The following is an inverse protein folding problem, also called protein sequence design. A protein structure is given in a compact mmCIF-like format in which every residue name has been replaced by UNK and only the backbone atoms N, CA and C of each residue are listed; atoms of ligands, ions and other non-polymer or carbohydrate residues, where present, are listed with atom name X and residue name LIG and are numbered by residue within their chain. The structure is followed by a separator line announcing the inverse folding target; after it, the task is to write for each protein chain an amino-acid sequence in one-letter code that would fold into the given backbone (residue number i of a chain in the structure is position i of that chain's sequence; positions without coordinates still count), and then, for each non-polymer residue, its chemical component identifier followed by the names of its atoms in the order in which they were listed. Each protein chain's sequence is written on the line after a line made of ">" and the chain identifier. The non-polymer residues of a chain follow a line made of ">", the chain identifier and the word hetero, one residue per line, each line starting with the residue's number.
data_IF_621454723358
#
_entry.id   IF_621454723358
#
_cell.length_a   1.000
_cell.length_b   1.000
_cell.length_c   1.000
_cell.angle_alpha   90.00
_cell.angle_beta   90.00
_cell.angle_gamma   90.00
#
_symmetry.space_group_name_H-M   'P 1'
#
loop_
_entity.id
_entity.type
_entity.pdbx_description
1 polymer ?
#
# COMPACT_ATOMS: atom_id res chain seq x y z
N UNK A 1 -25.85 24.47 4.18
CA UNK A 1 -25.31 25.68 4.62
C UNK A 1 -24.07 25.60 3.46
N UNK A 2 -23.12 26.60 2.78
CA UNK A 2 -22.23 26.79 1.52
C UNK A 2 -21.15 26.39 2.37
N UNK A 3 -20.00 25.25 1.85
CA UNK A 3 -19.34 25.08 2.53
C UNK A 3 -17.94 26.01 2.11
N UNK A 4 -17.11 26.04 3.41
CA UNK A 4 -16.13 27.43 3.00
C UNK A 4 -14.88 26.78 2.80
N UNK A 5 -14.80 26.71 1.65
CA UNK A 5 -13.03 26.26 1.22
C UNK A 5 -12.40 27.87 0.84
N UNK A 6 -10.93 27.49 0.57
CA UNK A 6 -10.32 28.39 0.26
C UNK A 6 -10.90 29.59 -0.32
N UNK A 7 -10.28 30.56 -1.23
CA UNK A 7 -10.70 31.43 -1.90
C UNK A 7 -9.31 31.12 -3.52
N UNK A 8 -8.57 30.51 -2.55
CA UNK A 8 -7.17 30.18 -3.69
C UNK A 8 -8.29 28.46 -4.24
N UNK A 9 -8.87 28.06 -3.67
CA UNK A 9 -9.48 26.63 -3.98
C UNK A 9 -10.41 27.06 -4.84
N UNK A 10 -10.99 27.65 -4.44
CA UNK A 10 -12.82 28.29 -5.27
C UNK A 10 -12.00 28.36 -6.30
N UNK A 11 -10.99 29.70 -6.96
CA UNK A 11 -10.50 29.60 -8.12
C UNK A 11 -9.87 28.59 -8.81
N UNK A 12 -9.16 27.78 -8.10
CA UNK A 12 -9.18 26.62 -9.16
C UNK A 12 -10.49 25.46 -9.45
N UNK A 13 -10.98 25.39 -9.18
CA UNK A 13 -12.40 24.73 -9.59
C UNK A 13 -13.48 25.86 -9.95
N UNK A 14 -13.43 26.74 -10.22
CA UNK A 14 -14.92 27.62 -10.40
C UNK A 14 -15.55 27.37 -11.90
N UNK A 15 -14.37 27.10 -12.70
CA UNK A 15 -14.79 26.53 -14.24
C UNK A 15 -15.68 25.17 -14.66
N UNK A 16 -15.03 24.37 -13.69
CA UNK A 16 -15.63 22.91 -13.60
C UNK A 16 -15.87 22.44 -12.33
N UNK A 17 -16.42 23.10 -11.35
CA UNK A 17 -17.00 22.52 -10.18
C UNK A 17 -17.97 23.36 -9.59
N UNK A 18 -19.20 22.82 -9.52
CA UNK A 18 -20.54 23.54 -8.47
C UNK A 18 -20.54 23.22 -6.89
N UNK A 19 -19.89 23.90 -6.20
CA UNK A 19 -20.03 24.23 -4.69
C UNK A 19 -21.08 24.39 -4.01
N UNK A 20 -21.41 22.79 -3.37
CA UNK A 20 -22.61 23.36 -2.65
C UNK A 20 -22.09 22.30 -1.10
N UNK A 21 -23.12 21.43 -0.18
CA UNK A 21 -22.72 20.67 0.66
C UNK A 21 -21.93 19.53 0.04
N UNK A 22 -21.84 18.75 -0.87
CA UNK A 22 -21.40 18.02 -1.99
C UNK A 22 -20.52 18.70 -3.03
N UNK A 23 -19.78 17.98 -3.44
CA UNK A 23 -18.81 18.60 -5.25
C UNK A 23 -19.55 17.78 -6.11
N UNK A 24 -20.32 18.68 -6.67
CA UNK A 24 -20.62 17.98 -8.20
C UNK A 24 -19.80 18.76 -9.60
N UNK A 25 -18.72 17.78 -10.14
CA UNK A 25 -18.25 18.26 -11.78
C UNK A 25 -19.01 18.69 -12.41
N UNK A 26 -19.01 19.40 -13.25
CA UNK A 26 -20.11 20.08 -14.23
C UNK A 26 -19.48 19.90 -15.64
N UNK A 27 -17.73 19.97 -15.61
CA UNK A 27 -16.91 19.19 -16.54
C UNK A 27 -15.59 18.53 -16.13
N UNK A 28 -16.41 17.47 -16.53
CA UNK A 28 -15.07 16.30 -15.93
C UNK A 28 -13.72 16.13 -17.17
N UNK A 29 -13.92 16.77 -18.04
CA UNK A 29 -12.92 16.71 -19.00
C UNK A 29 -11.81 18.23 -18.35
N UNK A 30 -12.33 19.26 -18.08
CA UNK A 30 -11.49 20.27 -17.57
C UNK A 30 -11.28 19.95 -16.47
N UNK A 31 -12.02 19.59 -15.46
CA UNK A 31 -11.19 18.90 -13.58
C UNK A 31 -10.14 17.84 -14.38
N UNK A 32 -10.38 16.76 -15.06
CA UNK A 32 -9.54 15.93 -15.36
C UNK A 32 -7.86 16.72 -16.11
N UNK A 33 -8.21 17.96 -16.61
CA UNK A 33 -7.03 18.66 -16.80
C UNK A 33 -5.92 19.29 -15.92
N UNK A 34 -5.90 20.72 -16.28
CA UNK A 34 -5.25 21.68 -15.10
C UNK A 34 -5.70 21.57 -13.70
N UNK A 35 -6.80 21.09 -13.03
CA UNK A 35 -7.61 21.70 -12.41
C UNK A 35 -6.89 20.77 -11.22
N UNK A 36 -7.05 19.13 -11.63
CA UNK A 36 -7.08 17.98 -10.66
C UNK A 36 -5.58 18.16 -10.49
N UNK A 37 -4.39 18.60 -11.32
CA UNK A 37 -2.81 18.66 -11.56
C UNK A 37 -2.35 19.66 -9.98
N UNK A 38 -3.64 21.08 -10.33
CA UNK A 38 -3.55 21.97 -9.20
C UNK A 38 -3.81 21.87 -7.95
N UNK A 39 -5.24 20.87 -7.94
CA UNK A 39 -5.62 20.36 -6.38
C UNK A 39 -4.51 19.82 -5.95
N UNK A 40 -3.78 18.55 -6.60
CA UNK A 40 -3.31 17.33 -6.06
C UNK A 40 -1.95 17.80 -5.35
N UNK A 41 -1.04 19.20 -6.58
CA UNK A 41 -0.36 19.59 -5.98
C UNK A 41 -0.74 20.81 -4.33
N UNK A 42 -1.56 21.40 -4.36
CA UNK A 42 -1.67 21.80 -3.16
C UNK A 42 -2.65 21.05 -2.12
N UNK A 43 -2.70 19.94 -2.52
CA UNK A 43 -2.65 19.35 -1.27
C UNK A 43 -1.64 18.49 -0.81
N UNK A 44 -0.90 18.56 -1.06
CA UNK A 44 0.70 17.85 -0.82
C UNK A 44 1.70 18.83 -0.23
N UNK A 45 1.69 20.38 -1.37
CA UNK A 45 2.74 21.09 -0.92
C UNK A 45 2.00 22.89 -0.30
N UNK A 46 1.16 22.41 -0.14
CA UNK A 46 -0.20 23.85 0.36
C UNK A 46 0.67 24.28 1.44
N UNK A 47 0.85 25.99 2.04
CA UNK A 47 1.28 26.33 2.21
C UNK A 47 0.88 26.62 3.66
N UNK A 48 -0.78 26.20 3.74
CA UNK A 48 -1.54 25.92 4.85
C UNK A 48 -2.50 24.97 5.16
N UNK A 49 -2.89 24.11 6.29
CA UNK A 49 -3.33 23.26 6.60
C UNK A 49 -5.19 23.39 5.94
N UNK A 50 -5.52 24.27 5.88
CA UNK A 50 -6.69 24.59 5.56
C UNK A 50 -7.22 24.65 3.89
N UNK A 51 -5.80 25.07 3.24
CA UNK A 51 -5.59 24.88 1.70
C UNK A 51 -5.52 23.60 0.98
N UNK A 52 -4.67 22.80 1.89
CA UNK A 52 -4.10 21.56 1.75
C UNK A 52 -5.53 20.61 2.14
N UNK A 53 -6.22 20.54 2.72
CA UNK A 53 -7.97 20.05 4.12
C UNK A 53 -8.59 20.72 2.62
N UNK A 54 -8.49 21.78 2.33
CA UNK A 54 -10.00 22.08 1.24
C UNK A 54 -8.92 21.33 -0.06
N UNK A 55 -7.98 20.96 -0.60
CA UNK A 55 -7.86 20.85 -1.95
C UNK A 55 -8.03 19.16 -2.18
N UNK A 56 -7.92 18.43 -0.61
CA UNK A 56 -8.20 16.81 -0.37
C UNK A 56 -9.07 17.11 -0.07
N UNK A 57 -10.54 17.68 0.74
CA UNK A 57 -11.58 17.22 0.24
C UNK A 57 -12.42 17.49 -1.11
N UNK A 58 -12.27 18.32 -2.00
CA UNK A 58 -12.53 18.49 -3.24
C UNK A 58 -11.91 17.40 -4.19
N UNK A 59 -10.80 16.92 -3.70
CA UNK A 59 -10.44 15.63 -4.68
C UNK A 59 -11.39 14.48 -4.12
N UNK A 60 -11.79 14.21 -3.05
CA UNK A 60 -12.73 12.96 -2.61
C UNK A 60 -13.43 13.32 -3.01
N UNK A 61 -14.36 14.06 -3.04
CA UNK A 61 -15.89 14.44 -2.73
C UNK A 61 -16.05 14.53 -4.44
N UNK A 62 -14.94 14.82 -5.24
CA UNK A 62 -15.23 14.99 -7.34
C UNK A 62 -14.92 13.44 -7.45
N UNK A 63 -14.05 13.28 -6.47
CA UNK A 63 -14.16 11.32 -7.01
C UNK A 63 -14.80 10.74 -6.43
N UNK A 64 -15.79 10.68 -5.43
CA UNK A 64 -16.96 10.25 -5.42
C UNK A 64 -18.29 10.61 -6.80
N UNK A 65 -18.15 11.79 -7.25
CA UNK A 65 -19.11 12.21 -8.43
C UNK A 65 -18.66 11.27 -9.51
N UNK A 66 -17.29 11.32 -9.79
CA UNK A 66 -16.95 10.77 -10.86
C UNK A 66 -16.47 9.35 -11.11
N UNK A 67 -17.00 8.46 -9.88
CA UNK A 67 -17.02 7.02 -9.59
C UNK A 67 -15.49 6.56 -9.15
N UNK A 68 -14.86 7.54 -8.62
CA UNK A 68 -13.20 7.12 -7.92
C UNK A 68 -13.34 7.17 -6.47
N UNK A 69 -13.08 6.51 -5.50
CA UNK A 69 -13.28 5.95 -3.99
C UNK A 69 -12.61 5.18 -3.34
N UNK A 70 -12.01 5.49 -2.47
CA UNK A 70 -11.32 4.19 -1.78
C UNK A 70 -12.46 3.10 -1.03
N UNK A 71 -11.73 2.36 -1.24
CA UNK A 71 -13.10 0.76 -1.12
C UNK A 71 -12.27 -0.29 -0.40
N UNK A 72 -12.95 -1.06 0.46
CA UNK A 72 -12.31 -2.36 0.95
C UNK A 72 -12.66 -3.62 -0.02
N UNK A 73 -10.93 -4.42 0.10
CA UNK A 73 -11.24 -5.30 -1.19
C UNK A 73 -11.71 -7.01 0.04
N UNK A 74 -12.37 -6.28 0.82
CA UNK A 74 -12.45 -7.69 1.76
C UNK A 74 -13.98 -8.79 0.96
N UNK A 75 -14.72 -8.34 0.74
CA UNK A 75 -15.78 -8.73 0.10
C UNK A 75 -15.37 -10.04 -1.42
N UNK A 76 -13.95 -9.45 -1.95
CA UNK A 76 -13.43 -9.97 -2.81
C UNK A 76 -12.82 -11.69 -2.59
N UNK A 77 -11.87 -10.72 -1.44
CA UNK A 77 -11.08 -11.79 -0.40
C UNK A 77 -11.91 -12.80 0.13
N UNK A 78 -12.73 -12.69 0.77
CA UNK A 78 -14.35 -13.47 1.22
C UNK A 78 -14.58 -14.42 -0.31
N UNK A 79 -14.81 -14.08 -1.40
CA UNK A 79 -15.34 -14.93 -2.51
C UNK A 79 -14.09 -15.37 -2.67
N UNK A 80 -12.69 -15.24 -3.10
CA UNK A 80 -11.62 -15.82 -3.16
C UNK A 80 -11.19 -17.41 -2.52
N UNK A 81 -11.53 -16.78 -0.85
CA UNK A 81 -11.86 -17.86 0.34
C UNK A 81 -12.75 -18.94 -0.17
N UNK A 82 -14.02 -18.59 -0.73
CA UNK A 82 -14.70 -19.81 -0.87
C UNK A 82 -14.66 -20.21 -2.68
N UNK A 83 -14.05 -19.91 -2.90
CA UNK A 83 -13.45 -20.62 -4.16
C UNK A 83 -14.60 -20.06 -5.18
N UNK A 84 -15.42 -18.80 -5.27
CA UNK A 84 -16.06 -17.93 -6.29
C UNK A 84 -15.62 -16.97 -6.90
N UNK A 85 -14.10 -16.82 -6.22
CA UNK A 85 -13.34 -16.00 -7.52
C UNK A 85 -11.74 -16.20 -7.57
N UNK A 86 -10.71 -16.12 -8.26
CA UNK A 86 -9.63 -16.53 -8.17
C UNK A 86 -8.90 -16.57 -9.63
N UNK A 87 -7.77 -17.36 -9.94
CA UNK A 87 -7.36 -17.41 -10.81
C UNK A 87 -6.36 -16.44 -10.97
N UNK A 88 -6.02 -15.49 -10.10
CA UNK A 88 -4.72 -13.94 -10.30
C UNK A 88 -4.50 -13.94 -8.69
N UNK A 89 -3.50 -13.71 -8.88
CA UNK A 89 -3.18 -12.57 -7.57
C UNK A 89 -2.79 -11.43 -7.55
N UNK A 90 -3.42 -10.59 -6.76
CA UNK A 90 -3.46 -8.83 -6.67
C UNK A 90 -2.23 -8.28 -6.26
N UNK A 91 -1.57 -7.40 -7.29
CA UNK A 91 -0.67 -6.89 -7.18
C UNK A 91 -0.75 -5.65 -6.01
N UNK A 92 -0.27 -5.83 -4.69
CA UNK A 92 0.09 -4.42 -3.84
C UNK A 92 1.31 -3.72 -4.28
N UNK A 93 0.98 -2.36 -4.46
CA UNK A 93 2.55 -1.54 -4.70
C UNK A 93 2.54 -0.55 -3.85
N UNK A 94 3.78 -0.98 -3.46
CA UNK A 94 4.32 0.48 -2.49
C UNK A 94 4.78 1.44 -3.47
N UNK A 95 4.23 2.98 -3.07
CA UNK A 95 4.27 3.88 -3.85
C UNK A 95 5.51 5.01 -3.38
N UNK A 96 6.56 4.78 -3.47
CA UNK A 96 7.80 5.56 -2.49
C UNK A 96 7.93 7.18 -3.33
N UNK A 97 7.56 7.22 -4.12
CA UNK A 97 8.07 8.77 -5.16
C UNK A 97 7.47 8.93 -6.38
N UNK A 98 7.57 10.04 -6.84
CA UNK A 98 6.81 10.35 -8.03
C UNK A 98 5.24 9.88 -7.84
N UNK A 99 4.97 10.30 -6.65
CA UNK A 99 3.51 9.10 -6.17
C UNK A 99 2.24 9.37 -6.99
N UNK A 100 1.98 10.55 -7.74
CA UNK A 100 0.80 11.05 -8.26
C UNK A 100 1.25 10.67 -9.87
N UNK A 101 2.55 10.13 -10.10
CA UNK A 101 2.87 10.07 -11.66
C UNK A 101 2.69 8.43 -11.74
N UNK A 102 3.37 8.02 -10.85
CA UNK A 102 3.09 6.47 -10.80
C UNK A 102 1.99 5.61 -10.41
N UNK A 103 1.09 6.41 -9.71
CA UNK A 103 -0.63 6.02 -9.88
C UNK A 103 -1.09 6.61 -10.68
N UNK A 104 -1.00 7.29 -11.70
CA UNK A 104 -1.56 7.41 -13.23
C UNK A 104 -1.31 6.67 -13.81
N UNK A 105 0.76 6.20 -14.39
CA UNK A 105 0.88 4.90 -14.63
C UNK A 105 -0.09 3.89 -14.07
N UNK A 106 0.02 2.97 -12.98
CA UNK A 106 -0.76 1.97 -12.55
C UNK A 106 -2.26 1.92 -12.91
N UNK A 107 -2.93 2.87 -13.11
CA UNK A 107 -4.42 3.32 -13.87
C UNK A 107 -4.55 3.48 -15.16
N UNK A 108 -3.65 3.73 -15.88
CA UNK A 108 -3.80 3.55 -17.54
C UNK A 108 -3.90 2.67 -18.06
N UNK A 109 -2.74 1.46 -16.95
CA UNK A 109 -2.37 0.13 -17.32
C UNK A 109 -3.48 -0.59 -16.76
N UNK A 110 -4.09 -0.64 -15.81
CA UNK A 110 -5.70 -0.86 -15.25
C UNK A 110 -6.62 -1.04 -16.31
N UNK A 111 -6.69 0.21 -16.91
CA UNK A 111 -7.79 0.43 -17.40
C UNK A 111 -7.34 0.15 -19.32
N UNK A 112 -6.23 -0.05 -19.83
CA UNK A 112 -6.18 -0.51 -20.91
C UNK A 112 -6.33 -2.50 -20.90
N UNK A 113 -6.05 -2.73 -19.85
CA UNK A 113 -5.87 -4.57 -19.51
C UNK A 113 -7.03 -4.73 -19.00
N UNK A 114 -8.42 -3.63 -18.45
CA UNK A 114 -9.83 -3.95 -18.19
C UNK A 114 -9.79 -4.89 -16.19
N UNK A 115 -8.21 -4.31 -15.79
CA UNK A 115 -8.22 -4.81 -14.77
C UNK A 115 -8.52 -3.96 -13.20
N UNK A 116 -9.43 -4.99 -12.18
CA UNK A 116 -10.13 -4.32 -11.42
C UNK A 116 -9.38 -4.47 -10.17
N UNK A 117 -8.48 -5.88 -10.05
CA UNK A 117 -7.75 -5.87 -8.79
C UNK A 117 -6.19 -5.25 -8.59
N UNK A 118 -5.56 -4.67 -7.87
CA UNK A 118 -4.61 -3.96 -8.03
C UNK A 118 -4.93 -2.28 -6.72
N UNK A 119 -3.91 -3.51 -5.30
CA UNK A 119 -3.64 -2.41 -4.80
C UNK A 119 -2.67 -1.59 -4.69
N UNK A 120 -2.96 0.12 -4.10
CA UNK A 120 -2.08 0.77 -3.60
C UNK A 120 -1.51 0.76 -2.54
N UNK A 121 -0.33 0.55 -1.83
CA UNK A 121 0.30 0.36 -0.49
C UNK A 121 1.13 1.41 0.07
N UNK A 122 0.88 1.41 0.76
CA UNK A 122 2.69 2.50 1.29
C UNK A 122 2.68 1.44 3.25
N UNK A 123 3.74 1.47 3.43
CA UNK A 123 4.30 0.91 4.62
C UNK A 123 4.70 1.55 6.18
N UNK A 124 4.27 1.13 6.89
CA UNK A 124 4.06 2.34 8.21
C UNK A 124 5.76 2.98 8.25
N UNK A 125 6.86 2.16 8.23
CA UNK A 125 8.52 2.83 7.93
C UNK A 125 8.40 4.08 6.23
N UNK A 126 7.69 3.33 5.52
CA UNK A 126 7.92 4.19 4.10
C UNK A 126 6.80 5.49 4.52
N UNK A 127 5.61 5.92 5.26
CA UNK A 127 5.12 7.10 5.66
C UNK A 127 5.84 7.66 6.27
N UNK A 128 7.12 7.24 7.05
CA UNK A 128 7.95 7.91 8.18
C UNK A 128 9.41 8.78 7.31
N UNK A 129 9.68 7.72 6.28
CA UNK A 129 10.86 8.35 5.46
C UNK A 129 10.33 8.86 4.26
N UNK A 130 9.21 8.57 3.42
CA UNK A 130 8.79 9.22 2.62
C UNK A 130 7.95 11.16 2.95
N UNK A 131 7.67 10.73 3.69
CA UNK A 131 6.31 12.17 4.49
C UNK A 131 5.32 11.72 3.66
N UNK A 132 5.07 10.61 3.52
CA UNK A 132 3.79 10.65 3.02
C UNK A 132 2.36 10.45 3.96
N UNK A 133 1.98 10.80 4.62
CA UNK A 133 0.86 10.55 5.91
C UNK A 133 -0.11 10.21 5.03
N UNK A 134 -1.21 9.39 5.83
CA UNK A 134 -2.71 8.47 5.10
C UNK A 134 -3.43 9.85 4.37
N UNK A 135 -3.32 10.84 4.96
CA UNK A 135 -4.25 11.74 4.07
C UNK A 135 -4.08 12.25 2.86
N UNK A 136 -2.27 12.60 2.77
CA UNK A 136 -1.90 12.72 1.77
C UNK A 136 -2.01 11.44 1.00
N UNK A 137 -1.41 10.61 1.03
CA UNK A 137 -1.31 9.19 0.25
C UNK A 137 -2.45 8.64 -1.03
N UNK A 138 -3.96 8.88 0.37
CA UNK A 138 -5.02 8.46 -0.68
C UNK A 138 -5.94 9.54 -1.45
N UNK A 139 -5.60 10.96 -1.38
CA UNK A 139 -5.93 11.58 -1.91
C UNK A 139 -4.67 12.07 -3.20
N UNK A 140 -3.50 11.60 -3.31
CA UNK A 140 -2.69 11.33 -4.31
C UNK A 140 -3.40 10.15 -5.36
N UNK A 141 -3.61 9.12 -4.71
CA UNK A 141 -4.07 8.28 -5.30
C UNK A 141 -5.73 8.48 -6.06
N UNK A 142 -6.54 8.97 -5.01
CA UNK A 142 -7.68 9.24 -6.12
C UNK A 142 -7.45 9.98 -7.36
N UNK A 143 -6.81 11.13 -6.32
CA UNK A 143 -6.36 12.30 -8.08
C UNK A 143 -5.79 11.27 -9.24
N UNK A 144 -5.15 10.30 -8.81
CA UNK A 144 -4.34 9.70 -10.09
C UNK A 144 -5.39 8.77 -10.95
N UNK A 145 -6.34 8.43 -9.97
CA UNK A 145 -7.55 7.47 -10.63
C UNK A 145 -8.83 8.41 -11.84
N UNK A 146 -8.62 9.65 -10.64
CA UNK A 146 -9.45 10.99 -11.47
C UNK A 146 -8.90 11.23 -12.76
N UNK A 147 -7.62 11.74 -12.71
CA UNK A 147 -6.66 12.71 -13.87
C UNK A 147 -6.96 11.19 -15.69
N UNK A 148 -6.68 9.84 -14.97
CA UNK A 148 -6.56 8.82 -16.05
C UNK A 148 -7.81 8.53 -16.38
N UNK A 149 -9.27 8.86 -15.67
CA UNK A 149 -10.22 8.84 -16.29
C UNK A 149 -10.97 6.92 -15.66
N UNK A 150 -10.31 6.32 -14.74
CA UNK A 150 -10.53 5.52 -14.01
C UNK A 150 -12.25 5.80 -13.59
N UNK A 151 -12.99 4.23 -13.06
CA UNK A 151 -14.03 4.47 -12.72
C UNK A 151 -14.25 3.16 -11.79
N UNK A 152 -14.23 2.83 -10.66
CA UNK A 152 -14.38 1.54 -9.75
C UNK A 152 -13.65 2.28 -8.46
N UNK A 153 -13.98 1.14 -7.51
CA UNK A 153 -13.05 1.53 -6.33
C UNK A 153 -11.89 1.68 -6.47
N UNK A 154 -10.64 1.95 -5.34
CA UNK A 154 -9.70 2.13 -5.41
C UNK A 154 -9.20 1.92 -4.00
N UNK A 155 -8.49 0.25 -4.12
CA UNK A 155 -7.72 -0.22 -2.79
C UNK A 155 -6.61 0.49 -2.25
N UNK A 156 -6.16 1.02 -1.03
CA UNK A 156 -5.68 1.70 -0.65
C UNK A 156 -5.29 0.85 0.85
N UNK A 157 -4.25 0.83 0.87
CA UNK A 157 -3.24 -0.68 1.92
C UNK A 157 -2.70 -0.26 2.78
N UNK A 158 -2.80 -0.14 4.23
CA UNK A 158 -1.77 0.25 5.22
C UNK A 158 -1.09 -0.63 5.43
N UNK A 159 0.40 -1.11 4.65
CA UNK A 159 1.46 -2.11 4.60
C UNK A 159 2.53 -2.65 6.02
N UNK A 160 2.90 -3.46 6.48
CA UNK A 160 3.10 -3.51 7.77
C UNK A 160 2.91 -2.73 8.89
N UNK A 161 1.58 -2.78 9.34
CA UNK A 161 1.23 -1.94 10.44
C UNK A 161 2.10 -2.29 11.62
N UNK A 162 3.34 -2.08 11.81
CA UNK A 162 3.95 -3.31 12.40
C UNK A 162 4.63 -2.63 13.82
N UNK A 163 4.29 -4.19 14.65
CA UNK A 163 4.97 -3.61 16.19
C UNK A 163 5.98 -3.77 16.13
N UNK A 164 6.69 -3.10 16.37
CA UNK A 164 8.61 -3.43 16.73
C UNK A 164 8.74 -4.05 18.25
N UNK A 165 9.44 -5.42 17.71
CA UNK A 165 10.08 -6.28 19.07
C UNK A 165 10.69 -5.12 20.28
N UNK A 166 11.60 -5.15 19.93
CA UNK A 166 12.63 -3.95 21.12
C UNK A 166 11.75 -2.85 21.55
N UNK A 167 10.76 -1.92 20.76
CA UNK A 167 10.33 -0.69 21.47
C UNK A 167 8.71 -1.25 22.21
N UNK A 168 8.45 -2.59 21.65
CA UNK A 168 7.35 -3.51 22.52
C UNK A 168 8.06 -3.88 23.55
N UNK A 169 9.44 -4.54 24.18
CA UNK A 169 10.31 -5.02 25.04
C UNK A 169 10.13 -3.75 26.02
N UNK A 170 10.46 -2.91 25.68
CA UNK A 170 10.88 -1.59 26.24
C UNK A 170 9.63 -0.77 27.20
N UNK A 171 8.43 -1.11 25.95
CA UNK A 171 6.78 -0.13 26.48
C UNK A 171 6.30 -0.86 25.47
N UNK A 172 5.26 -2.05 25.94
CA UNK A 172 4.43 -2.50 25.35
C UNK A 172 2.70 -1.81 24.70
N UNK A 173 2.69 -1.40 25.97
CA UNK A 173 1.18 -0.27 25.88
C UNK A 173 1.22 0.96 25.01
N UNK A 174 2.87 1.55 25.11
CA UNK A 174 3.16 2.58 24.05
C UNK A 174 3.44 2.24 22.75
N UNK A 175 4.23 0.79 22.65
CA UNK A 175 4.23 0.91 20.64
C UNK A 175 2.69 0.04 20.02
N UNK A 176 2.01 -0.53 20.90
CA UNK A 176 0.83 -0.98 20.85
C UNK A 176 0.06 0.23 20.18
N UNK A 177 -0.03 1.32 21.21
CA UNK A 177 -1.05 2.21 21.30
C UNK A 177 -0.10 3.38 20.05
N UNK A 178 1.43 3.42 19.44
CA UNK A 178 1.16 3.85 18.25
C UNK A 178 1.04 3.13 17.00
N UNK A 179 0.66 2.02 16.88
CA UNK A 179 0.10 1.32 15.88
C UNK A 179 -1.62 2.05 16.16
N UNK A 180 -2.09 1.67 17.16
CA UNK A 180 -3.26 1.74 17.15
C UNK A 180 -3.71 3.71 16.29
N UNK A 181 -2.79 4.60 16.63
CA UNK A 181 -2.98 6.09 17.02
C UNK A 181 -2.87 5.70 15.05
N UNK A 182 -2.01 5.31 14.25
CA UNK A 182 -1.56 4.85 12.80
C UNK A 182 -3.05 4.17 12.47
N UNK A 183 -3.29 3.75 12.67
CA UNK A 183 -4.77 2.63 12.23
C UNK A 183 -6.12 3.39 12.07
N UNK A 184 -6.37 4.00 13.22
CA UNK A 184 -7.39 4.77 12.93
C UNK A 184 -7.08 6.26 12.18
N UNK A 185 -5.91 6.77 11.79
CA UNK A 185 -5.77 7.43 11.16
C UNK A 185 -5.83 7.24 9.63
N UNK A 186 -5.06 5.90 9.19
CA UNK A 186 -5.37 5.58 7.97
C UNK A 186 -6.81 5.03 7.77
N UNK A 187 -7.76 4.80 8.80
CA UNK A 187 -8.85 4.11 8.66
C UNK A 187 -9.54 5.43 8.23
N UNK A 188 -9.38 6.52 9.09
CA UNK A 188 -9.95 7.72 8.41
C UNK A 188 -9.59 8.46 7.26
N UNK A 189 -8.38 8.13 6.89
CA UNK A 189 -7.75 8.64 5.62
C UNK A 189 -8.60 7.85 4.56
N UNK A 190 -9.20 6.85 4.69
CA UNK A 190 -9.74 6.22 3.30
C UNK A 190 -8.68 5.31 3.32
N UNK A 191 -7.81 4.25 4.30
CA UNK A 191 -7.10 3.26 3.88
C UNK A 191 -8.36 2.12 4.61
N UNK A 192 -8.75 1.04 3.47
CA UNK A 192 -9.84 0.53 4.00
C UNK A 192 -9.34 -1.27 3.88
N UNK A 193 -8.07 -1.20 3.92
CA UNK A 193 -7.51 -2.50 4.02
C UNK A 193 -6.17 -2.42 4.59
N UNK A 194 -5.86 -3.13 5.87
CA UNK A 194 -4.77 -2.67 6.80
C UNK A 194 -4.17 -3.53 6.94
N UNK A 195 -2.80 -4.70 7.06
CA UNK A 195 -2.06 -5.52 6.70
C UNK A 195 -1.19 -4.69 8.58
N UNK A 196 -1.78 -5.88 9.47
CA UNK A 196 -0.95 -6.01 10.58
C UNK A 196 -0.11 -6.65 10.86
N UNK A 197 1.03 -6.73 10.84
CA UNK A 197 2.13 -7.07 11.24
C UNK A 197 2.73 -7.27 13.18
N UNK A 198 2.20 -8.81 13.62
CA UNK A 198 2.73 -8.55 14.66
C UNK A 198 3.93 -9.44 14.86
N UNK A 199 4.29 -9.99 14.00
CA UNK A 199 5.23 -11.10 13.37
C UNK A 199 6.14 -11.28 14.48
N UNK A 200 6.83 -9.77 14.25
CA UNK A 200 8.38 -9.82 15.57
C UNK A 200 8.22 -9.99 16.72
N UNK A 201 6.84 -10.27 17.00
CA UNK A 201 6.70 -10.65 18.78
C UNK A 201 6.49 -12.44 18.81
N UNK A 202 7.08 -12.59 17.71
CA UNK A 202 7.03 -14.23 18.03
C UNK A 202 8.49 -14.43 18.45
N UNK A 203 8.48 -15.51 19.90
CA UNK A 203 9.43 -16.15 20.59
C UNK A 203 9.67 -17.48 20.31
N UNK A 204 10.44 -17.49 19.80
CA UNK A 204 11.42 -18.74 19.20
C UNK A 204 11.90 -19.90 20.64
N UNK A 205 12.01 -18.74 21.94
CA UNK A 205 12.63 -19.75 22.82
C UNK A 205 11.64 -20.58 23.81
N UNK A 206 10.03 -20.56 23.51
CA UNK A 206 8.99 -21.42 24.05
C UNK A 206 8.83 -22.77 23.46
N UNK A 207 8.69 -23.29 24.27
CA UNK A 207 8.46 -25.26 23.94
C UNK A 207 7.07 -25.18 23.08
N UNK A 208 6.53 -24.46 22.37
CA UNK A 208 5.50 -25.23 21.37
C UNK A 208 4.97 -24.00 20.45
N UNK A 209 4.78 -24.09 19.30
CA UNK A 209 4.08 -23.06 18.39
C UNK A 209 3.39 -22.13 18.62
N UNK A 210 2.56 -22.51 19.74
CA UNK A 210 1.07 -22.10 20.50
C UNK A 210 1.50 -20.88 21.21
N UNK A 211 2.64 -21.37 22.28
CA UNK A 211 3.15 -20.41 23.22
C UNK A 211 4.42 -19.40 22.32
N UNK A 212 5.25 -19.95 21.13
CA UNK A 212 5.93 -18.98 20.35
C UNK A 212 4.90 -17.92 19.48
N UNK A 213 3.93 -18.17 19.41
CA UNK A 213 2.86 -17.62 18.24
C UNK A 213 2.02 -16.60 19.05
N UNK A 214 2.18 -16.85 20.54
CA UNK A 214 1.14 -16.02 21.36
C UNK A 214 0.84 -14.99 21.28
N UNK A 215 2.11 -13.28 21.60
CA UNK A 215 2.23 -12.67 21.26
C UNK A 215 1.67 -12.12 20.11
N UNK A 216 2.00 -12.59 19.14
CA UNK A 216 1.51 -12.57 17.48
C UNK A 216 0.20 -12.69 17.71
N UNK A 217 -0.54 -13.65 17.88
CA UNK A 217 -2.08 -13.85 17.44
C UNK A 217 -2.66 -12.79 18.66
N UNK A 218 -2.56 -12.55 19.90
CA UNK A 218 -3.23 -11.77 20.90
C UNK A 218 -2.94 -10.47 20.76
N UNK A 219 -1.75 -10.09 19.92
CA UNK A 219 -1.90 -8.66 19.66
C UNK A 219 -2.19 -8.15 18.19
N UNK A 220 -2.04 -9.36 17.24
CA UNK A 220 -3.02 -9.19 16.18
C UNK A 220 -4.22 -8.76 16.37
N UNK A 221 -4.89 -9.95 17.36
CA UNK A 221 -6.15 -9.90 17.16
C UNK A 221 -6.70 -8.53 18.18
N UNK A 222 -5.89 -8.04 19.14
CA UNK A 222 -6.28 -6.58 19.95
C UNK A 222 -6.19 -5.38 18.53
N UNK A 223 -4.89 -5.35 18.10
CA UNK A 223 -5.55 -4.68 16.93
C UNK A 223 -6.27 -4.38 15.89
N UNK A 224 -6.68 -5.70 15.09
CA UNK A 224 -7.80 -6.21 14.57
C UNK A 224 -9.31 -6.10 15.14
N UNK A 225 -9.67 -5.79 16.43
CA UNK A 225 -10.77 -5.46 17.12
C UNK A 225 -10.27 -3.90 17.41
N UNK A 226 -9.43 -3.18 17.25
CA UNK A 226 -9.21 -1.54 17.11
C UNK A 226 -9.63 -1.44 15.74
N UNK A 227 -9.30 -1.64 14.61
CA UNK A 227 -9.83 -1.78 13.15
C UNK A 227 -10.96 -1.68 13.01
N UNK A 228 -11.98 -3.00 13.88
CA UNK A 228 -13.44 -2.70 13.67
C UNK A 228 -13.95 -2.00 14.36
N UNK A 229 -13.61 -1.32 15.36
CA UNK A 229 -13.95 0.17 15.81
C UNK A 229 -13.87 1.30 15.43
N UNK A 230 -13.14 1.54 14.10
CA UNK A 230 -12.83 2.88 13.37
C UNK A 230 -13.50 2.37 12.27
N UNK A 231 -14.44 1.56 11.54
CA UNK A 231 -14.44 1.00 10.17
C UNK A 231 -16.10 2.46 9.84
N UNK A 232 -15.94 3.02 9.04
CA UNK A 232 -16.90 3.55 8.64
C UNK A 232 -17.87 2.45 8.39
N UNK A 233 -19.37 2.90 8.26
CA UNK A 233 -20.92 2.26 8.22
C UNK A 233 -20.77 2.00 6.86
N UNK A 234 -20.89 0.48 6.93
CA UNK A 234 -21.58 -0.32 5.53
C UNK A 234 -19.59 -0.43 4.43
N UNK A 235 -19.04 -0.02 5.68
CA UNK A 235 -17.88 -0.68 5.03
C UNK A 235 -16.97 -1.92 5.80
N UNK A 236 -16.50 -2.92 5.24
CA UNK A 236 -15.58 -3.95 6.51
C UNK A 236 -14.09 -3.52 6.16
N UNK A 237 -13.10 -3.57 6.49
CA UNK A 237 -12.10 -2.96 6.46
C UNK A 237 -11.73 -4.28 6.43
N UNK A 238 -10.43 -4.72 5.25
CA UNK A 238 -10.03 -6.03 4.85
C UNK A 238 -8.63 -5.51 5.99
N UNK A 239 -8.71 -6.84 6.36
CA UNK A 239 -7.08 -6.88 7.35
C UNK A 239 -6.51 -8.18 7.26
N UNK A 240 -5.37 -8.29 6.99
CA UNK A 240 -3.85 -9.11 6.47
C UNK A 240 -3.11 -9.06 7.90
N UNK A 241 -3.17 -10.76 8.20
CA UNK A 241 -2.12 -10.93 9.49
C UNK A 241 -0.69 -11.47 8.98
N UNK A 242 0.42 -11.47 9.86
CA UNK A 242 1.13 -12.38 9.19
C UNK A 242 1.87 -13.34 10.14
N UNK A 243 2.86 -14.30 9.69
CA UNK A 243 2.95 -15.58 10.34
C UNK A 243 4.90 -15.27 9.94
N UNK A 244 5.55 -15.72 10.75
CA UNK A 244 7.14 -16.20 10.28
C UNK A 244 7.99 -14.53 10.57
N UNK A 245 9.14 -13.90 10.70
CA UNK A 245 9.78 -13.47 10.49
C UNK A 245 10.44 -13.35 9.46
N UNK A 246 10.03 -12.33 8.33
CA UNK A 246 11.01 -12.31 6.88
C UNK A 246 12.33 -12.26 6.94
N UNK A 247 12.87 -13.57 6.24
CA UNK A 247 14.59 -12.95 6.25
C UNK A 247 15.21 -14.37 7.02
N UNK A 248 14.29 -15.16 7.69
CA UNK A 248 14.83 -16.08 8.63
C UNK A 248 14.77 -17.27 7.85
N UNK A 249 13.86 -17.93 8.44
CA UNK A 249 13.42 -19.75 8.04
C UNK A 249 11.76 -19.55 7.33
N UNK A 250 11.15 -20.44 6.33
CA UNK A 250 10.40 -20.97 5.70
C UNK A 250 9.36 -20.84 6.91
N UNK A 251 8.13 -20.59 6.20
CA UNK A 251 6.89 -20.62 7.22
C UNK A 251 6.80 -22.32 6.99
N UNK A 252 5.75 -22.43 8.33
CA UNK A 252 5.56 -23.77 8.07
C UNK A 252 3.79 -23.88 8.42
N UNK A 253 3.22 -25.02 8.01
CA UNK A 253 1.62 -25.07 7.27
C UNK A 253 1.21 -25.10 9.50
N UNK A 254 2.08 -25.36 10.43
CA UNK A 254 2.18 -25.76 11.77
C UNK A 254 1.89 -24.49 11.97
N UNK A 255 3.03 -23.56 11.78
CA UNK A 255 2.44 -22.50 12.80
C UNK A 255 1.79 -21.86 11.77
N UNK A 256 1.41 -21.70 10.78
CA UNK A 256 0.16 -21.25 10.41
C UNK A 256 -1.04 -21.58 11.27
N UNK A 257 -1.15 -22.93 11.53
CA UNK A 257 -2.49 -23.37 12.38
C UNK A 257 -2.24 -22.81 13.55
N UNK A 258 -1.00 -23.11 14.77
CA UNK A 258 -0.92 -22.44 15.87
C UNK A 258 -1.08 -20.92 15.85
N UNK A 259 -0.69 -20.01 14.70
CA UNK A 259 -1.25 -18.62 14.91
C UNK A 259 -2.81 -18.36 14.95
N UNK A 260 -3.54 -19.15 13.66
CA UNK A 260 -4.80 -19.08 13.27
C UNK A 260 -5.89 -19.33 14.41
N UNK A 261 -5.34 -20.51 15.22
CA UNK A 261 -6.19 -21.53 16.32
C UNK A 261 -6.12 -20.02 17.01
N UNK A 262 -5.16 -19.77 18.43
CA UNK A 262 -4.86 -18.39 18.77
C UNK A 262 -5.60 -17.27 18.92
N UNK A 263 -5.30 -17.15 17.24
CA UNK A 263 -6.12 -15.76 16.79
C UNK A 263 -7.58 -15.77 16.80
N UNK A 264 -8.34 -16.60 16.37
CA UNK A 264 -9.72 -17.03 16.39
C UNK A 264 -10.25 -17.10 17.77
N UNK A 265 -9.37 -17.46 18.93
CA UNK A 265 -9.82 -17.77 19.78
C UNK A 265 -9.24 -16.20 20.98
N UNK A 266 -8.48 -15.55 20.71
CA UNK A 266 -8.30 -13.83 20.98
C UNK A 266 -9.10 -12.98 20.50
N UNK A 267 -9.98 -13.35 19.62
CA UNK A 267 -10.99 -12.58 18.51
C UNK A 267 -11.85 -13.10 19.32
N UNK A 268 -12.95 -13.85 19.87
CA UNK A 268 -13.69 -14.33 20.54
C UNK A 268 -14.97 -14.59 19.63
N UNK A 269 -15.07 -14.78 18.15
CA UNK A 269 -16.35 -14.04 17.81
C UNK A 269 -16.49 -12.54 17.70
N UNK A 270 -16.12 -11.29 18.01
CA UNK A 270 -16.55 -10.00 18.31
C UNK A 270 -16.16 -9.05 17.20
N UNK A 271 -16.20 -10.03 15.93
CA UNK A 271 -15.32 -9.34 14.77
C UNK A 271 -15.22 -10.23 13.68
N UNK A 272 -15.73 -9.57 12.45
CA UNK A 272 -14.34 -10.07 10.75
C UNK A 272 -13.16 -10.34 11.38
N UNK A 273 -12.47 -11.16 11.04
CA UNK A 273 -11.00 -11.55 11.56
C UNK A 273 -10.41 -11.20 9.87
N UNK A 274 -9.23 -12.00 10.06
CA UNK A 274 -8.33 -11.52 8.99
C UNK A 274 -8.57 -12.13 7.64
N UNK A 275 -8.84 -11.95 6.16
CA UNK A 275 -8.61 -12.48 4.96
C UNK A 275 -7.91 -12.60 4.03
N UNK A 276 -6.46 -12.28 4.93
CA UNK A 276 -5.60 -12.80 4.20
C UNK A 276 -4.44 -13.05 5.09
N UNK A 277 -3.29 -13.75 4.96
CA UNK A 277 -2.39 -14.06 5.91
C UNK A 277 -0.64 -13.95 5.05
N UNK A 278 0.63 -13.24 5.67
CA UNK A 278 1.70 -13.14 4.92
C UNK A 278 2.33 -14.09 5.55
N UNK A 279 3.44 -14.80 4.49
CA UNK A 279 4.11 -15.92 4.77
C UNK A 279 5.39 -15.57 4.65
N UNK A 280 6.43 -16.21 4.85
CA UNK A 280 7.85 -15.99 4.32
C UNK A 280 8.49 -17.33 3.75
N UNK A 281 8.75 -17.59 2.95
CA UNK A 281 9.20 -18.23 1.72
C UNK A 281 10.48 -18.44 1.05
N UNK A 282 11.62 -17.61 1.73
CA UNK A 282 12.70 -17.81 1.40
C UNK A 282 13.26 -16.66 0.74
N UNK A 283 12.41 -15.49 0.76
CA UNK A 283 12.72 -13.94 0.04
C UNK A 283 13.34 -13.25 1.35
N UNK A 284 13.77 -11.90 1.06
CA UNK A 284 13.62 -10.87 1.96
C UNK A 284 13.28 -9.58 1.11
N UNK A 285 13.17 -8.45 2.15
CA UNK A 285 13.15 -7.41 1.46
C UNK A 285 13.76 -6.73 1.39
N UNK A 286 13.80 -6.48 -0.19
CA UNK A 286 14.06 -5.67 -0.89
C UNK A 286 15.71 -5.91 -1.70
N UNK A 287 15.80 -7.81 -1.71
CA UNK A 287 16.80 -8.39 -2.11
C UNK A 287 18.21 -8.59 -1.41
N UNK A 288 19.35 -9.21 -1.88
CA UNK A 288 20.56 -9.02 -1.26
C UNK A 288 21.36 -8.39 -1.97
N UNK A 289 21.82 -7.21 -1.76
CA UNK A 289 22.62 -6.32 -2.89
C UNK A 289 23.87 -6.98 -2.76
N UNK A 290 24.68 -7.27 -3.57
CA UNK A 290 26.06 -7.87 -3.96
C UNK A 290 26.86 -6.33 -3.87
N UNK A 291 28.06 -6.75 -3.64
CA UNK A 291 29.26 -5.77 -3.80
C UNK A 291 29.31 -4.57 -5.11
N UNK A 292 28.98 -5.32 -6.28
CA UNK A 292 28.50 -4.42 -7.62
C UNK A 292 27.46 -3.46 -7.08
N UNK A 293 26.89 -3.37 -6.66
CA UNK A 293 25.27 -2.83 -6.16
C UNK A 293 24.44 -3.76 -6.59
N UNK A 294 24.25 -4.75 -8.04
CA UNK A 294 23.74 -5.92 -8.19
C UNK A 294 22.90 -6.85 -7.15
N UNK A 295 21.73 -7.65 -7.17
CA UNK A 295 21.07 -8.22 -6.32
C UNK A 295 21.07 -9.58 -6.63
N UNK A 296 21.41 -10.36 -5.62
CA UNK A 296 21.36 -11.48 -5.13
C UNK A 296 20.18 -12.46 -6.10
N UNK A 297 20.33 -13.38 -7.04
CA UNK A 297 19.29 -14.34 -6.53
C UNK A 297 18.34 -15.18 -5.82
N UNK A 298 17.34 -15.04 -5.44
CA UNK A 298 16.87 -15.79 -4.68
C UNK A 298 16.17 -16.80 -5.12
N UNK A 299 16.09 -17.85 -4.51
CA UNK A 299 14.91 -19.04 -5.18
C UNK A 299 13.93 -19.18 -3.83
N UNK A 300 12.90 -18.37 -4.53
CA UNK A 300 11.46 -18.79 -3.61
C UNK A 300 10.82 -20.26 -3.83
N UNK A 301 10.41 -20.28 -2.90
CA UNK A 301 9.78 -21.79 -2.09
C UNK A 301 8.60 -21.75 -2.28
N UNK A 302 7.93 -22.13 -3.51
CA UNK A 302 6.91 -22.12 -4.39
C UNK A 302 5.91 -22.88 -3.69
N UNK A 303 6.60 -24.49 -3.12
CA UNK A 303 5.43 -25.44 -2.70
C UNK A 303 5.29 -25.13 -1.28
N UNK A 304 6.33 -24.26 -0.68
CA UNK A 304 5.93 -23.76 0.50
C UNK A 304 4.59 -23.37 1.06
N UNK A 305 5.13 -22.24 -0.53
CA UNK A 305 3.67 -20.70 -0.56
C UNK A 305 2.12 -21.37 -0.79
N UNK A 306 2.46 -22.53 -1.92
CA UNK A 306 1.39 -23.52 -2.17
C UNK A 306 0.89 -24.20 -1.29
N UNK A 307 1.31 -24.91 -0.11
CA UNK A 307 0.80 -25.65 1.29
C UNK A 307 0.44 -24.56 2.56
N UNK A 308 1.12 -23.28 2.60
CA UNK A 308 0.37 -22.47 2.90
C UNK A 308 -0.88 -22.06 2.51
N UNK A 309 -1.21 -21.23 1.29
CA UNK A 309 -2.29 -21.05 0.39
C UNK A 309 -3.13 -22.10 0.58
N UNK A 310 -3.31 -22.98 0.40
CA UNK A 310 -4.42 -24.26 0.26
C UNK A 310 -4.67 -24.09 1.73
N UNK A 311 -3.71 -24.20 2.77
CA UNK A 311 -4.12 -24.45 4.28
C UNK A 311 -5.27 -22.99 4.37
N UNK A 312 -4.80 -21.75 4.24
CA UNK A 312 -4.76 -20.81 4.79
C UNK A 312 -6.29 -20.63 4.29
N UNK A 313 -7.13 -21.09 2.88
CA UNK A 313 -8.36 -21.05 2.47
C UNK A 313 -8.80 -22.52 2.79
N UNK A 314 -8.41 -23.73 3.23
CA UNK A 314 -9.23 -24.89 3.18
C UNK A 314 -9.52 -24.89 4.59
N UNK A 315 -9.08 -24.55 5.81
CA UNK A 315 -8.92 -24.74 7.01
C UNK A 315 -9.88 -23.44 7.58
N UNK A 316 -9.07 -22.53 7.37
CA UNK A 316 -9.76 -21.28 8.07
C UNK A 316 -10.65 -20.09 6.81
N UNK A 317 -10.52 -20.49 5.70
CA UNK A 317 -11.74 -19.37 4.76
C UNK A 317 -10.91 -18.65 4.22
N UNK A 318 -10.13 -18.22 4.17
CA UNK A 318 -8.66 -16.99 4.07
C UNK A 318 -8.97 -16.99 2.50
N UNK A 319 -8.52 -15.64 1.64
CA UNK A 319 -8.38 -15.76 0.74
C UNK A 319 -6.85 -16.48 -0.33
N UNK A 320 -5.69 -16.37 0.44
CA UNK A 320 -4.39 -17.30 0.67
C UNK A 320 -3.73 -16.73 1.23
N UNK A 321 -2.29 -17.06 0.96
CA UNK A 321 -0.78 -16.39 1.34
C UNK A 321 -0.77 -15.25 0.63
N UNK A 322 -0.05 -14.34 1.32
CA UNK A 322 0.63 -12.97 0.32
C UNK A 322 2.34 -13.36 0.47
N UNK A 323 2.45 -13.13 -0.43
CA UNK A 323 3.97 -12.82 -0.70
C UNK A 323 4.29 -11.62 -0.12
N UNK A 324 5.43 -11.26 0.48
CA UNK A 324 6.36 -9.83 0.57
C UNK A 324 7.58 -10.67 -0.61
N UNK A 325 8.20 -8.96 -0.61
CA UNK A 325 9.65 -9.46 -1.88
C UNK A 325 10.06 -9.99 -2.45
N UNK A 326 8.95 -10.04 -3.31
CA UNK A 326 8.71 -10.47 -4.93
C UNK A 326 9.48 -9.82 -6.19
N UNK A 327 9.80 -8.79 -5.20
CA UNK A 327 10.34 -7.40 -6.77
C UNK A 327 11.22 -7.72 -7.35
N UNK A 328 12.89 -8.96 -6.72
CA UNK A 328 13.77 -8.92 -7.05
C UNK A 328 13.69 -10.24 -7.82
N UNK A 329 12.63 -10.94 -7.83
CA UNK A 329 12.36 -12.22 -8.61
C UNK A 329 12.74 -12.15 -9.99
N UNK A 330 13.22 -13.21 -10.73
CA UNK A 330 13.32 -12.93 -12.18
C UNK A 330 11.55 -13.63 -12.83
N UNK A 331 11.54 -11.89 -13.69
CA UNK A 331 10.17 -12.23 -14.58
C UNK A 331 9.24 -12.89 -14.99
N UNK A 332 9.55 -14.45 -15.30
CA UNK A 332 9.46 -15.44 -15.99
C UNK A 332 8.83 -15.93 -14.41
N UNK A 333 8.95 -16.35 -13.66
CA UNK A 333 8.31 -16.41 -12.03
C UNK A 333 6.89 -16.30 -11.54
N UNK A 334 6.49 -14.99 -12.36
CA UNK A 334 5.71 -13.73 -11.68
C UNK A 334 3.99 -15.01 -11.75
N UNK A 335 3.85 -16.16 -12.95
CA UNK A 335 2.63 -16.88 -13.19
C UNK A 335 2.65 -17.66 -12.22
N UNK A 336 3.97 -18.19 -11.54
CA UNK A 336 3.04 -18.74 -10.58
C UNK A 336 2.71 -18.65 -9.42
N UNK A 337 2.65 -17.36 -8.77
CA UNK A 337 1.72 -16.97 -7.37
C UNK A 337 0.61 -17.19 -8.02
N UNK A 338 -0.33 -16.77 -9.30
CA UNK A 338 -1.54 -17.11 -9.26
C UNK A 338 -1.81 -19.01 -9.16
N UNK A 339 -0.90 -19.76 -9.62
CA UNK A 339 -0.68 -21.22 -9.54
C UNK A 339 -0.78 -21.45 -8.19
N UNK A 340 -0.17 -21.57 -7.29
CA UNK A 340 -0.28 -21.41 -5.90
C UNK A 340 -1.03 -21.13 -5.10
N UNK A 341 -1.91 -20.60 -5.73
CA UNK A 341 -3.78 -19.62 -4.63
C UNK A 341 -2.94 -18.19 -3.69
N UNK A 342 -1.50 -18.07 -4.16
CA UNK A 342 -1.35 -16.64 -3.48
C UNK A 342 -2.08 -16.08 -4.01
N UNK A 343 -2.71 -15.31 -2.60
CA UNK A 343 -4.23 -14.31 -2.74
C UNK A 343 -3.47 -13.37 -2.93
N UNK A 344 -2.07 -12.48 -2.82
CA UNK A 344 -1.72 -11.29 -3.29
C UNK A 344 -0.20 -10.87 -2.83
N UNK A 345 0.43 -10.16 -3.67
CA UNK A 345 1.77 -9.96 -3.64
C UNK A 345 2.53 -8.54 -3.53
N UNK A 346 3.11 -8.30 -2.24
CA UNK A 346 3.54 -7.11 -2.20
C UNK A 346 4.87 -6.50 -2.98
N UNK A 347 4.69 -5.71 -3.60
CA UNK A 347 6.00 -4.72 -5.14
C UNK A 347 6.43 -3.37 -4.64
N UNK A 348 7.49 -3.13 -4.18
CA UNK A 348 7.99 -2.23 -3.96
C UNK A 348 9.25 -1.51 -4.85
N UNK A 349 10.87 -2.53 -4.38
CA UNK A 349 12.22 -2.33 -4.67
C UNK A 349 12.25 -1.93 -6.34
N UNK A 350 11.31 -2.58 -7.01
CA UNK A 350 11.89 -2.96 -8.29
C UNK A 350 11.44 -1.69 -8.78
N UNK A 351 10.37 -1.32 -8.84
CA UNK A 351 10.02 -0.27 -9.56
C UNK A 351 11.08 1.57 -8.78
N UNK A 352 10.96 1.44 -7.78
CA UNK A 352 12.21 2.35 -6.95
C UNK A 352 13.09 2.26 -7.80
N UNK A 353 13.39 0.88 -8.20
CA UNK A 353 14.69 0.96 -9.19
C UNK A 353 14.97 1.37 -10.05
N UNK A 354 14.26 1.03 -10.93
CA UNK A 354 13.93 1.60 -12.27
C UNK A 354 13.24 3.27 -12.46
N UNK A 355 12.87 4.13 -11.51
CA UNK A 355 12.99 5.11 -11.20
C UNK A 355 14.61 5.92 -10.95
N UNK A 356 15.36 5.26 -10.30
CA UNK A 356 16.47 5.85 -10.03
C UNK A 356 17.59 5.21 -10.98
N UNK A 357 17.23 4.48 -11.86
CA UNK A 357 18.01 3.62 -12.78
C UNK A 357 17.89 4.30 -14.05
N UNK A 358 16.60 5.01 -14.43
CA UNK A 358 15.91 5.33 -15.66
C UNK A 358 17.24 6.44 -15.78
N UNK A 359 17.28 6.30 -17.39
CA UNK A 359 18.30 7.30 -17.80
C UNK A 359 17.56 8.58 -18.15
N UNK A 360 16.22 8.70 -18.25
CA UNK A 360 15.20 9.99 -17.98
C UNK A 360 15.31 10.77 -16.44
N UNK A 361 15.89 9.82 -15.56
CA UNK A 361 16.33 10.89 -14.63
C UNK A 361 17.23 12.11 -14.33
N UNK A 362 17.23 12.84 -14.40
CA UNK A 362 18.17 13.98 -14.23
C UNK A 362 19.39 13.44 -13.03
N UNK A 363 20.41 13.58 -13.93
CA UNK A 363 21.45 12.89 -13.12
C UNK A 363 22.09 13.59 -12.02
N UNK A 364 22.10 15.39 -12.28
CA UNK A 364 22.79 15.94 -11.21
C UNK A 364 21.43 15.66 -9.70
N UNK A 365 20.16 15.63 -10.30
CA UNK A 365 19.26 15.24 -9.14
C UNK A 365 19.44 13.61 -8.38
N UNK A 366 19.74 12.98 -8.93
CA UNK A 366 20.19 11.44 -8.78
C UNK A 366 22.02 11.74 -7.92
N UNK A 367 22.71 12.49 -8.16
CA UNK A 367 23.64 12.92 -7.51
C UNK A 367 23.72 13.40 -6.33
N UNK A 368 22.83 14.10 -6.08
CA UNK A 368 22.47 15.21 -5.12
C UNK A 368 21.34 14.81 -3.83
N UNK A 369 20.75 13.23 -3.91
CA UNK A 369 20.18 12.68 -3.62
C UNK A 369 20.97 11.93 -2.75
N UNK A 370 21.70 10.82 -3.77
CA UNK A 370 23.16 10.14 -2.80
C UNK A 370 24.28 10.63 -2.08
N UNK A 371 24.50 12.20 -2.61
CA UNK A 371 25.29 13.07 -1.66
C UNK A 371 24.32 13.28 -0.32
N UNK A 372 23.09 13.86 -0.46
CA UNK A 372 22.65 14.13 1.00
C UNK A 372 21.93 12.73 1.53
N UNK A 373 22.10 11.32 1.28
CA UNK A 373 21.83 10.12 1.74
C UNK A 373 23.14 9.58 2.45
N UNK A 374 24.41 9.79 1.87
CA UNK A 374 25.61 9.59 2.24
C UNK A 374 25.76 10.48 3.62
N UNK A 375 25.56 11.53 3.39
CA UNK A 375 25.81 12.34 4.90
C UNK A 375 24.55 12.04 5.71
N UNK A 376 23.46 12.30 5.91
CA UNK A 376 22.29 12.08 6.72
C UNK A 376 22.08 10.57 7.31
N UNK A 377 22.42 9.58 6.68
CA UNK A 377 22.50 8.23 6.73
C UNK A 377 23.40 7.60 6.87
N UNK A 378 24.60 8.03 7.32
CA UNK A 378 26.40 7.45 7.19
C UNK A 378 26.55 6.70 8.37
N UNK A 379 25.38 7.04 9.84
CA UNK A 379 25.36 6.11 10.26
C UNK A 379 24.82 4.66 10.89
N UNK A 380 24.00 4.58 9.34
CA UNK A 380 23.85 3.43 9.03
C UNK A 380 24.18 2.23 8.25
N UNK A 381 25.45 2.70 8.16
CA UNK A 381 26.32 1.79 6.94
C UNK A 381 26.88 0.79 8.03
N UNK A 382 26.96 -0.40 7.88
CA UNK A 382 27.41 -1.64 8.19
C UNK A 382 28.92 -1.49 7.94
N UNK A 383 29.30 -2.15 9.21
CA UNK A 383 31.28 -2.76 8.90
C UNK A 383 31.11 -3.61 7.21
N UNK A 384 32.27 -3.46 6.74
CA UNK A 384 32.49 -3.64 5.56
C UNK A 384 31.64 -3.29 4.40
N UNK A 385 30.88 -2.88 4.42
CA UNK A 385 29.43 -2.44 3.77
C UNK A 385 29.82 -1.63 2.17
N UNK A 386 30.12 -2.12 0.87
CA UNK A 386 30.46 -0.98 -0.24
C UNK A 386 29.67 0.17 -0.22
N UNK A 387 29.73 0.86 -1.16
CA UNK A 387 29.10 2.49 -0.88
C UNK A 387 28.20 2.41 -2.23
N UNK A 388 28.14 0.90 -3.05
CA UNK A 388 26.73 0.57 -3.52
C UNK A 388 25.68 -0.21 -3.14
N UNK A 389 26.17 -1.24 -2.13
CA UNK A 389 25.80 -1.44 -0.98
C UNK A 389 24.65 -0.80 -0.14
N UNK A 390 25.69 0.56 0.39
CA UNK A 390 24.82 1.08 1.29
C UNK A 390 24.21 2.00 0.12
N UNK A 391 23.94 2.56 -0.82
CA UNK A 391 23.10 3.45 -1.24
C UNK A 391 22.26 2.57 -1.70
N UNK A 392 22.18 1.50 -2.31
CA UNK A 392 21.02 0.29 -2.84
C UNK A 392 19.97 0.27 -1.59
N UNK A 393 20.60 0.13 -0.17
CA UNK A 393 19.61 0.06 1.04
C UNK A 393 18.96 1.00 1.46
N UNK A 394 19.86 2.55 1.18
CA UNK A 394 19.08 3.66 1.95
C UNK A 394 18.44 4.88 0.70
N UNK A 395 18.71 4.48 -0.79
CA UNK A 395 17.96 5.29 -1.45
C UNK A 395 16.31 5.50 -1.53
N UNK A 396 15.86 4.46 -0.73
CA UNK A 396 14.34 4.60 -0.67
C UNK A 396 13.48 6.03 0.28
N UNK A 397 14.65 6.36 1.35
CA UNK A 397 14.70 7.50 2.15
C UNK A 397 15.05 8.78 0.53
N UNK A 398 15.73 8.49 0.01
CA UNK A 398 16.34 9.46 -1.26
C UNK A 398 14.49 10.35 -1.26
N UNK A 399 13.55 9.55 -1.66
CA UNK A 399 12.34 10.47 -1.96
C UNK A 399 11.48 10.72 -1.14
N UNK A 400 11.87 10.45 0.25
CA UNK A 400 11.45 11.95 1.08
C UNK A 400 12.57 13.01 0.75
N UNK A 401 13.77 12.67 1.41
CA UNK A 401 14.70 13.92 1.12
C UNK A 401 14.31 14.80 0.00
N UNK A 402 14.20 14.28 -1.22
CA UNK A 402 13.93 15.23 -2.72
C UNK A 402 12.47 15.55 -2.87
N UNK A 403 11.39 15.24 -1.86
CA UNK A 403 10.36 14.95 -2.65
C UNK A 403 9.15 16.00 -3.23
N UNK A 404 10.24 17.03 -3.11
CA UNK A 404 9.06 18.35 -3.80
C UNK A 404 9.92 17.88 -5.56
N UNK A 405 11.63 18.01 -5.72
CA UNK A 405 11.85 17.93 -6.47
C UNK A 405 11.97 16.50 -7.61
N UNK A 406 11.37 15.39 -7.08
CA UNK A 406 10.65 14.31 -7.56
C UNK A 406 9.30 14.77 -7.79
N UNK A 407 8.29 15.50 -7.56
CA UNK A 407 7.11 15.75 -7.72
C UNK A 407 7.22 17.14 -8.55
N UNK A 408 8.33 17.77 -9.19
CA UNK A 408 8.63 18.53 -10.06
C UNK A 408 9.18 18.80 -11.61
N UNK A 409 9.45 17.00 -11.35
CA UNK A 409 10.66 16.83 -12.42
C UNK A 409 10.17 17.37 -13.35
N UNK A 410 10.81 17.72 -14.72
CA UNK A 410 10.36 18.21 -15.72
C UNK A 410 9.54 17.10 -16.84
N UNK A 411 8.72 17.55 -17.48
CA UNK A 411 7.46 16.54 -18.00
C UNK A 411 7.82 15.56 -18.96
N UNK A 412 8.99 15.66 -20.01
CA UNK A 412 9.95 14.59 -20.42
C UNK A 412 10.58 13.59 -19.89
N UNK A 413 10.93 14.08 -18.59
CA UNK A 413 11.51 13.10 -17.68
C UNK A 413 10.55 12.56 -16.77
N UNK A 414 8.99 12.82 -16.65
CA UNK A 414 8.12 12.37 -16.22
C UNK A 414 7.94 11.35 -16.92
N UNK A 415 7.69 11.62 -18.28
CA UNK A 415 7.02 10.66 -19.18
C UNK A 415 8.02 9.41 -19.48
N UNK A 416 9.11 9.57 -19.27
CA UNK A 416 10.21 8.69 -19.80
C UNK A 416 10.19 7.46 -18.69
N UNK A 417 10.07 8.24 -17.71
CA UNK A 417 10.39 7.22 -16.26
C UNK A 417 8.79 6.20 -16.18
N UNK A 418 8.19 7.17 -15.80
CA UNK A 418 6.72 6.20 -16.50
C UNK A 418 5.89 5.82 -16.94
N UNK A 419 6.84 6.15 -18.47
CA UNK A 419 6.47 4.85 -19.79
C UNK A 419 7.36 3.70 -19.78
N UNK A 420 7.83 3.38 -18.66
CA UNK A 420 8.77 2.34 -18.21
C UNK A 420 8.40 1.57 -17.42
N UNK A 421 7.91 2.06 -16.36
CA UNK A 421 6.89 1.48 -15.18
C UNK A 421 5.86 1.05 -16.46
N UNK A 422 4.81 1.77 -16.86
CA UNK A 422 3.90 1.05 -17.38
C UNK A 422 4.30 -0.17 -17.82
N UNK A 423 4.94 0.01 -18.84
CA UNK A 423 5.61 -1.54 -19.70
C UNK A 423 5.70 -2.95 -18.30
N UNK A 424 6.49 -2.21 -17.63
CA UNK A 424 6.27 -3.28 -16.59
C UNK A 424 4.96 -3.40 -15.87
N UNK A 425 4.26 -3.08 -15.27
CA UNK A 425 2.86 -2.56 -15.06
C UNK A 425 1.84 -3.81 -15.93
N UNK A 426 2.35 -3.00 -16.80
CA UNK A 426 1.06 -4.41 -18.12
C UNK A 426 2.07 -5.48 -17.98
N UNK A 427 3.65 -5.84 -18.16
CA UNK A 427 3.63 -6.89 -17.79
C UNK A 427 3.06 -8.11 -16.68
N UNK A 428 3.55 -7.17 -15.71
CA UNK A 428 2.95 -7.57 -14.05
C UNK A 428 1.45 -8.27 -14.07
N UNK A 429 0.46 -7.53 -14.50
CA UNK A 429 -0.91 -7.36 -14.57
C UNK A 429 -1.15 -8.94 -15.25
N UNK A 430 -0.73 -8.86 -16.85
CA UNK A 430 -0.90 -10.54 -17.38
C UNK A 430 -0.03 -11.72 -16.68
N UNK A 431 1.01 -11.31 -15.84
CA UNK A 431 1.38 -12.93 -15.51
C UNK A 431 0.57 -13.05 -14.24
N UNK A 432 0.22 -11.77 -13.64
CA UNK A 432 -0.35 -11.91 -11.92
C UNK A 432 -1.85 -12.73 -12.33
N UNK A 433 -2.82 -12.29 -13.62
CA UNK A 433 -3.87 -13.22 -13.84
C UNK A 433 -5.00 -11.63 -13.60
N UNK A 434 -4.12 -10.43 -13.67
CA UNK A 434 -5.48 -9.88 -13.05
C UNK A 434 -5.67 -8.94 -14.66
N UNK A 435 -5.52 -9.19 -15.69
CA UNK A 435 -6.06 -8.62 -17.09
C UNK A 435 -7.26 -9.37 -17.43
N UNK A 436 -8.39 -8.40 -17.28
CA UNK A 436 -9.98 -8.28 -17.28
C UNK A 436 -11.05 -9.21 -16.39
N UNK A 437 -10.40 -8.70 -14.80
CA UNK A 437 -10.75 -9.15 -14.03
C UNK A 437 -11.97 -8.34 -13.50
N UNK A 438 -11.94 -6.68 -13.91
CA UNK A 438 -12.72 -6.42 -13.64
C UNK A 438 -14.20 -6.69 -13.15
N UNK A 439 -14.80 -7.58 -13.40
CA UNK A 439 -15.76 -8.02 -13.36
C UNK A 439 -16.28 -8.49 -12.14
N UNK A 440 -15.29 -9.31 -11.56
CA UNK A 440 -15.24 -10.02 -10.11
C UNK A 440 -15.10 -8.42 -9.07
N UNK A 441 -14.60 -7.29 -9.17
CA UNK A 441 -15.02 -6.42 -8.18
C UNK A 441 -15.98 -5.59 -8.22
N UNK A 442 -16.84 -5.27 -9.88
CA UNK A 442 -18.17 -4.79 -9.37
C UNK A 442 -19.24 -5.99 -9.14
N UNK A 443 -18.88 -7.27 -9.15
CA UNK A 443 -19.55 -8.28 -8.26
C UNK A 443 -19.22 -7.94 -6.74
N UNK A 444 -18.34 -8.23 -6.25
CA UNK A 444 -18.02 -8.72 -4.96
C UNK A 444 -17.53 -7.54 -4.02
N UNK A 445 -17.48 -5.85 -4.55
CA UNK A 445 -17.51 -4.71 -4.15
C UNK A 445 -18.99 -4.44 -4.19
N UNK A 446 -19.97 -4.56 -2.92
CA UNK A 446 -20.98 -3.80 -3.15
C UNK A 446 -21.04 -2.41 -2.13
N UNK A 447 -19.84 -1.69 -1.32
CA UNK A 447 -20.30 -0.77 -0.49
C UNK A 447 -20.46 0.48 -0.90
N UNK A 448 -21.32 0.93 -0.61
CA UNK A 448 -20.99 2.50 -0.91
C UNK A 448 -19.95 3.43 0.03
N UNK A 449 -19.43 4.74 -1.12
CA UNK A 449 -18.44 5.13 -0.84
C UNK A 449 -18.34 6.20 0.90
N UNK A 450 -17.74 6.16 1.56
CA UNK A 450 -18.20 6.40 2.75
C UNK A 450 -18.08 7.79 2.64
N UNK A 451 -18.88 8.64 3.55
CA UNK A 451 -18.97 10.21 3.13
C UNK A 451 -17.41 11.17 3.64
N UNK A 452 -17.31 12.36 3.00
CA UNK A 452 -16.14 13.03 2.92
C UNK A 452 -16.45 14.52 3.87
N UNK A 453 -16.05 14.56 4.96
CA UNK A 453 -15.96 15.61 5.92
C UNK A 453 -14.79 16.52 5.41
N UNK A 454 -15.18 18.21 5.35
CA UNK A 454 -14.41 19.43 4.83
C UNK A 454 -13.04 19.30 6.42
N UNK A 455 -13.67 19.32 7.57
CA UNK A 455 -13.35 19.58 8.89
C UNK A 455 -12.17 18.38 9.33
N UNK A 456 -12.90 17.23 8.74
CA UNK A 456 -11.98 16.19 9.02
C UNK A 456 -10.18 16.21 8.11
N UNK A 457 -10.65 16.56 6.93
CA UNK A 457 -9.38 16.77 5.89
C UNK A 457 -8.54 18.04 6.34
N UNK A 458 -9.28 19.29 6.55
CA UNK A 458 -8.37 20.52 7.63
C UNK A 458 -7.79 19.85 8.88
N UNK A 459 -8.39 19.19 9.55
CA UNK A 459 -7.85 18.46 10.99
C UNK A 459 -6.77 17.71 11.16
N UNK A 460 -6.91 16.52 9.59
CA UNK A 460 -5.57 15.89 8.85
C UNK A 460 -4.62 16.51 8.41
N UNK A 461 -4.97 17.62 8.08
CA UNK A 461 -3.78 18.80 7.25
C UNK A 461 -2.45 19.34 8.80
N UNK A 462 -3.39 19.46 9.31
CA UNK A 462 -2.59 20.11 10.83
C UNK A 462 -0.91 19.73 10.94
#
# INVERSE_FOLDING_TARGET
>A
MKVSVTDRIKKIVEECVELGETVKVTDPAAFRGATIDSLVHTAVFGDSPEDRGSARWIIKSAGIDLGVYSASIQGLYEAMGRGEAGGYSVPAINIRGMTYDVAASIFRTAIKNDSGTFIFEIAKSEIAYTYQRPAEYTVVMLAAGIKTGYKGPVFIQGDHFQVNAKKHKDDPAKEVQGVRDLISEAVKAGFYNIDIDTSTLVDLSKGSLSEQQRLNYEVGAELTLHVRTHEPSGITVSVGGEIGEVGEKNSTVEELVAYMEGYNAAMNGKGVGISKVSVQTGTSHGGIPLPDGSVAEVALDFDTLEKLSKTAKEKFGLSGAVQHGASTLPDELFHRFPETGTSEIHLATGFQNMIYDSSHLPSDLRDKVYAGLNEQFASERSEGQTDEQFIYKVRKKGFGLAKREFWELPEGAKNGICGELEEKFDFLFKKLGVAGNKGDVEKYITHTPAPVSLEEEIGGAS
#
